data_IF_547163130335
#
_entry.id   IF_547163130335
#
_cell.length_a   1.000
_cell.length_b   1.000
_cell.length_c   1.000
_cell.angle_alpha   90.00
_cell.angle_beta   90.00
_cell.angle_gamma   90.00
#
_symmetry.space_group_name_H-M   'P 1'
#
loop_
_entity.id
_entity.type
_entity.pdbx_description
1 polymer ?
#
# COMPACT_ATOMS: atom_id res chain seq x y z
N UNK A 1 -12.59 4.56 6.82
CA UNK A 1 -11.12 3.90 6.79
C UNK A 1 -10.57 3.88 5.61
N UNK A 2 -9.72 4.40 5.00
CA UNK A 2 -9.29 5.10 4.09
C UNK A 2 -7.95 4.31 4.16
N UNK A 3 -7.59 3.98 2.77
CA UNK A 3 -6.11 3.58 2.14
C UNK A 3 -6.07 4.78 1.24
N UNK A 4 -4.90 5.17 0.43
CA UNK A 4 -3.94 6.54 -0.10
C UNK A 4 -3.43 5.52 -1.05
N UNK A 5 -3.35 6.53 -2.32
CA UNK A 5 -2.09 5.80 -3.61
C UNK A 5 -1.76 7.04 -3.13
N UNK A 6 0.02 6.44 -3.59
CA UNK A 6 0.56 6.99 -3.62
C UNK A 6 0.98 7.81 -5.33
N UNK A 7 1.19 8.89 -5.58
CA UNK A 7 0.86 9.32 -7.03
C UNK A 7 2.51 9.92 -7.29
N UNK A 8 3.20 9.75 -8.12
CA UNK A 8 4.40 10.27 -8.68
C UNK A 8 4.57 11.23 -8.98
N UNK A 9 3.13 11.71 -9.54
CA UNK A 9 2.53 12.84 -10.43
C UNK A 9 1.57 13.12 -10.66
N UNK A 10 0.76 14.01 -11.17
CA UNK A 10 -0.62 14.37 -11.54
C UNK A 10 -0.90 12.97 -12.76
N UNK A 11 -1.90 12.35 -12.82
CA UNK A 11 -2.20 11.76 -13.51
C UNK A 11 -2.80 11.83 -14.69
N UNK A 12 -2.78 10.98 -16.03
CA UNK A 12 -3.27 11.74 -17.14
C UNK A 12 -4.29 11.11 -17.48
N UNK A 13 -5.00 10.08 -16.65
CA UNK A 13 -6.42 9.49 -16.83
C UNK A 13 -6.73 9.12 -15.49
N UNK A 14 -7.86 9.89 -15.09
CA UNK A 14 -8.20 10.13 -14.07
C UNK A 14 -8.20 8.53 -13.11
N UNK A 15 -8.18 8.60 -12.07
CA UNK A 15 -8.18 6.89 -10.75
C UNK A 15 -9.84 7.51 -10.62
N UNK A 16 -11.08 7.10 -11.66
CA UNK A 16 -12.25 6.61 -11.30
C UNK A 16 -12.68 5.11 -11.55
N UNK A 17 -13.67 5.04 -10.44
CA UNK A 17 -14.49 3.65 -11.11
C UNK A 17 -15.59 3.45 -10.38
N UNK A 18 -16.88 2.98 -10.69
CA UNK A 18 -17.78 2.77 -10.20
C UNK A 18 -18.25 1.76 -8.98
N UNK A 19 -16.70 0.95 -8.67
CA UNK A 19 -16.38 -0.19 -7.54
C UNK A 19 -15.47 0.50 -6.73
N UNK A 20 -15.60 0.30 -5.48
CA UNK A 20 -13.71 0.42 -4.74
C UNK A 20 -12.61 -0.56 -5.01
N UNK A 21 -11.55 0.43 -5.69
CA UNK A 21 -10.83 -0.37 -6.30
C UNK A 21 -9.83 -1.38 -5.25
N UNK A 22 -10.63 -1.14 -3.63
CA UNK A 22 -9.94 -1.89 -2.37
C UNK A 22 -11.14 -2.19 -1.58
N UNK A 23 -11.04 -3.92 -1.38
CA UNK A 23 -12.30 -4.10 -0.20
C UNK A 23 -11.69 -3.28 1.74
N UNK A 24 -12.39 -3.48 1.80
CA UNK A 24 -12.45 -2.96 3.70
C UNK A 24 -11.13 -4.21 4.18
N UNK A 25 -9.49 -3.29 4.04
CA UNK A 25 -9.12 -3.85 4.59
C UNK A 25 -8.35 -3.68 6.04
N UNK A 26 -8.33 -2.48 6.66
CA UNK A 26 -7.88 -2.41 7.95
C UNK A 26 -8.41 -2.67 9.38
N UNK A 27 -8.01 -3.48 9.89
CA UNK A 27 -8.58 -3.77 11.22
C UNK A 27 -8.86 -2.76 11.94
N UNK A 28 -8.08 -1.71 11.42
CA UNK A 28 -8.07 -0.38 12.45
C UNK A 28 -7.93 1.04 11.68
N UNK A 29 -8.48 2.51 12.16
CA UNK A 29 -8.00 3.38 11.25
C UNK A 29 -6.82 3.64 11.51
N UNK A 30 -6.08 4.15 10.28
CA UNK A 30 -4.64 4.78 9.96
C UNK A 30 -4.46 6.32 11.13
N UNK A 31 -3.48 5.90 11.67
CA UNK A 31 -3.12 7.37 12.40
C UNK A 31 -3.12 6.75 14.14
N UNK A 32 -2.36 7.57 15.17
CA UNK A 32 -1.97 7.42 16.50
C UNK A 32 -3.43 7.15 17.30
N UNK A 33 -3.21 5.94 17.55
CA UNK A 33 -4.29 5.85 18.68
C UNK A 33 -4.63 6.75 20.27
N UNK A 34 -5.95 7.10 20.37
CA UNK A 34 -6.27 8.09 21.29
C UNK A 34 -5.68 10.07 21.00
N UNK A 35 -5.86 10.00 19.31
CA UNK A 35 -5.82 11.37 18.78
C UNK A 35 -4.18 12.27 18.60
N UNK A 36 -3.78 13.12 17.81
CA UNK A 36 -2.85 13.63 18.16
C UNK A 36 -2.66 14.97 18.83
N UNK A 37 -1.39 14.90 19.71
CA UNK A 37 -1.41 16.11 20.13
C UNK A 37 -0.57 17.32 19.13
N UNK A 38 -1.07 18.47 19.53
CA UNK A 38 -0.60 19.47 18.37
C UNK A 38 0.90 19.36 17.74
N UNK A 39 1.65 19.02 18.70
CA UNK A 39 3.04 18.78 17.80
C UNK A 39 3.73 17.58 17.61
N UNK A 40 2.84 16.78 17.83
CA UNK A 40 3.50 15.14 17.65
C UNK A 40 3.17 15.28 16.18
N UNK A 41 4.38 14.20 15.47
CA UNK A 41 4.44 13.80 14.32
C UNK A 41 3.24 13.17 13.92
N UNK A 42 2.97 13.69 12.70
CA UNK A 42 1.71 12.59 12.76
C UNK A 42 1.83 11.03 12.02
N UNK A 43 3.07 10.98 11.88
CA UNK A 43 3.74 9.71 11.08
C UNK A 43 4.67 8.77 12.17
N UNK A 44 4.78 9.54 13.74
CA UNK A 44 5.06 8.58 14.73
C UNK A 44 4.84 6.85 14.57
N UNK A 45 3.37 7.01 14.98
CA UNK A 45 2.76 5.56 14.99
C UNK A 45 3.61 4.36 13.95
N UNK A 46 3.92 5.07 12.85
CA UNK A 46 4.24 4.34 11.78
C UNK A 46 5.47 3.79 12.28
N UNK A 47 6.27 4.12 13.08
CA UNK A 47 7.99 3.57 13.63
C UNK A 47 7.36 2.20 14.23
N UNK A 48 6.07 1.79 15.11
CA UNK A 48 5.66 1.24 15.74
C UNK A 48 4.54 0.04 14.76
N UNK A 49 4.60 0.48 13.78
CA UNK A 49 3.86 -0.21 12.96
C UNK A 49 4.31 -1.55 12.33
N UNK A 50 4.09 -2.82 12.33
CA UNK A 50 4.91 -3.73 11.46
C UNK A 50 4.14 -4.81 10.99
N UNK A 51 4.02 -5.00 9.69
CA UNK A 51 3.37 -5.93 8.96
C UNK A 51 3.97 -7.50 9.03
N UNK A 52 3.99 -7.80 9.81
CA UNK A 52 4.80 -9.44 10.19
C UNK A 52 4.34 -10.71 9.06
N UNK A 53 3.68 -10.52 8.10
CA UNK A 53 3.44 -11.41 6.97
C UNK A 53 3.50 -10.77 5.74
N UNK A 54 3.80 -9.23 5.62
CA UNK A 54 4.57 -8.95 4.36
C UNK A 54 6.46 -8.60 4.30
N UNK A 55 6.47 -9.10 3.22
CA UNK A 55 8.48 -8.98 2.94
C UNK A 55 8.14 -7.80 2.02
N UNK A 56 9.13 -6.95 1.79
CA UNK A 56 9.86 -6.15 1.40
C UNK A 56 10.57 -6.95 -0.07
N UNK A 57 10.19 -7.40 -1.43
CA UNK A 57 11.03 -7.62 -2.13
C UNK A 57 11.70 -7.14 -2.92
N UNK A 58 12.42 -6.20 -2.33
CA UNK A 58 13.85 -5.43 -2.73
C UNK A 58 14.75 -5.99 -1.26
N UNK A 59 14.42 -5.56 -0.11
CA UNK A 59 15.64 -5.92 1.12
C UNK A 59 15.49 -7.38 1.41
N UNK A 60 13.89 -8.09 1.33
CA UNK A 60 13.65 -9.24 2.00
C UNK A 60 13.32 -9.35 3.00
N UNK A 61 13.48 -8.03 3.85
CA UNK A 61 12.81 -7.63 5.23
C UNK A 61 11.13 -7.23 5.61
N UNK A 62 10.90 -7.95 6.59
CA UNK A 62 9.64 -7.71 7.15
C UNK A 62 9.43 -6.11 6.95
N UNK A 63 8.17 -5.78 6.34
CA UNK A 63 7.82 -4.14 6.30
C UNK A 63 7.83 -3.75 7.60
N UNK A 64 8.07 -2.56 8.22
CA UNK A 64 8.33 -1.63 9.12
C UNK A 64 7.45 -0.35 8.78
N UNK A 65 6.56 0.16 9.21
CA UNK A 65 5.90 1.41 9.22
C UNK A 65 5.18 1.20 7.61
N UNK A 66 4.99 2.33 6.63
CA UNK A 66 4.42 2.42 5.33
C UNK A 66 4.43 1.16 5.06
N UNK A 67 3.14 0.42 4.28
CA UNK A 67 3.45 -0.67 3.17
C UNK A 67 3.25 -0.33 1.95
N UNK A 68 4.57 0.10 0.95
CA UNK A 68 3.80 0.41 -0.59
C UNK A 68 3.55 -1.02 -1.07
N UNK A 69 2.09 -1.36 -1.93
CA UNK A 69 1.82 -2.42 -2.50
C UNK A 69 1.82 -1.83 -4.03
N UNK A 70 2.28 -1.96 -5.04
CA UNK A 70 2.05 -1.25 -6.38
C UNK A 70 0.78 -2.05 -6.63
N UNK A 71 -0.07 -1.10 -7.80
CA UNK A 71 -1.39 -1.27 -7.79
C UNK A 71 -1.78 -2.25 -8.92
N UNK A 72 -0.62 -2.39 -9.90
CA UNK A 72 0.04 -3.11 -10.98
C UNK A 72 0.18 -4.19 -11.03
N UNK A 73 1.00 -4.80 -9.88
CA UNK A 73 2.07 -5.75 -10.20
C UNK A 73 1.88 -6.39 -8.98
N UNK A 74 2.27 -7.51 -8.75
CA UNK A 74 2.46 -8.07 -7.23
C UNK A 74 3.49 -7.55 -6.02
N UNK A 75 4.20 -6.27 -6.64
CA UNK A 75 5.03 -6.14 -5.57
C UNK A 75 5.06 -5.05 -4.35
N UNK A 76 5.79 -5.42 -3.48
CA UNK A 76 5.64 -5.05 -1.95
C UNK A 76 6.93 -4.57 -1.52
N UNK A 77 6.75 -2.90 -0.98
CA UNK A 77 8.04 -2.52 -0.47
C UNK A 77 8.14 -1.53 0.64
N UNK A 78 8.81 -1.69 1.58
CA UNK A 78 9.22 -0.70 2.94
C UNK A 78 9.12 0.61 2.15
N UNK A 79 8.86 1.65 2.86
CA UNK A 79 9.35 2.93 3.03
C UNK A 79 10.49 3.61 2.78
N UNK A 80 11.68 2.73 2.87
CA UNK A 80 13.13 2.73 2.00
C UNK A 80 13.16 2.52 0.96
N UNK A 81 12.84 1.09 0.32
CA UNK A 81 12.93 0.82 -0.73
C UNK A 81 12.07 1.58 -1.63
N UNK A 82 11.11 1.98 -1.20
CA UNK A 82 9.93 2.49 -1.92
C UNK A 82 10.44 3.61 -2.75
N UNK A 83 11.67 4.07 -1.75
CA UNK A 83 12.04 6.07 -2.31
C UNK A 83 12.89 5.89 -3.19
N UNK A 84 13.86 4.69 -3.34
CA UNK A 84 14.79 4.05 -3.79
C UNK A 84 14.60 3.19 -4.73
N UNK A 85 13.25 3.56 -5.42
CA UNK A 85 12.89 2.13 -6.37
C UNK A 85 12.59 2.98 -7.65
N UNK A 86 13.51 2.25 -8.51
CA UNK A 86 13.48 2.41 -9.98
C UNK A 86 12.09 1.61 -10.79
N UNK A 87 11.09 1.06 -10.16
CA UNK A 87 10.19 0.22 -10.65
C UNK A 87 9.51 1.15 -11.49
N UNK A 88 9.01 0.58 -12.32
CA UNK A 88 8.34 0.92 -13.80
C UNK A 88 7.57 2.53 -13.48
N UNK A 89 7.87 3.51 -13.65
CA UNK A 89 7.52 4.69 -13.67
C UNK A 89 6.00 4.81 -13.62
N UNK A 90 5.47 4.08 -14.56
CA UNK A 90 3.80 4.26 -14.92
C UNK A 90 3.36 3.82 -13.89
N UNK A 91 3.54 3.07 -12.70
CA UNK A 91 2.83 2.36 -11.78
C UNK A 91 3.25 3.22 -10.50
N UNK A 92 1.81 2.63 -9.68
CA UNK A 92 1.62 3.91 -8.73
C UNK A 92 1.30 2.66 -7.52
N UNK A 93 1.60 3.69 -6.33
CA UNK A 93 1.31 2.18 -4.66
C UNK A 93 -0.11 2.64 -4.21
N UNK A 94 -0.70 1.75 -3.54
CA UNK A 94 -1.22 1.54 -2.68
C UNK A 94 -0.65 1.36 -1.33
N UNK A 95 -1.07 2.53 -0.21
CA UNK A 95 0.07 2.61 0.64
C UNK A 95 -1.11 2.69 1.94
N UNK A 96 -0.56 1.43 2.59
CA UNK A 96 -1.08 1.59 4.07
C UNK A 96 -0.39 0.98 5.16
N UNK A 97 -1.00 2.10 6.16
CA UNK A 97 -0.81 2.89 7.01
C UNK A 97 -1.18 2.49 8.22
N UNK A 98 -1.78 1.15 8.33
CA UNK A 98 -2.64 0.81 9.78
C UNK A 98 -2.14 -0.98 9.17
N UNK A 99 -2.98 -1.85 10.18
CA UNK A 99 -3.11 -3.29 11.03
C UNK A 99 -3.63 -3.32 9.12
N UNK A 100 -3.32 -4.55 8.34
CA UNK A 100 -4.11 -4.92 7.53
C UNK A 100 -4.63 -6.31 7.80
N UNK A 101 -6.09 -6.55 7.36
CA UNK A 101 -6.12 -8.42 7.57
C UNK A 101 -5.79 -9.09 6.40
N UNK A 102 -5.15 -9.40 6.84
CA UNK A 102 -4.34 -10.71 6.08
C UNK A 102 -5.01 -12.23 5.19
N UNK A 103 -6.34 -12.16 6.26
CA UNK A 103 -6.85 -13.35 5.65
C UNK A 103 -7.36 -12.65 4.15
N UNK A 104 -8.54 -11.57 4.46
CA UNK A 104 -8.84 -10.93 3.45
C UNK A 104 -8.23 -10.43 2.11
N UNK A 105 -6.82 -9.73 2.76
CA UNK A 105 -5.51 -9.30 1.72
C UNK A 105 -5.71 -10.62 0.57
N UNK A 106 -5.12 -11.85 1.62
CA UNK A 106 -3.93 -12.91 0.55
C UNK A 106 -5.71 -13.57 -0.61
N UNK A 107 -6.82 -13.68 -0.15
CA UNK A 107 -7.67 -14.08 -1.59
C UNK A 107 -7.94 -12.74 -2.80
N UNK A 108 -7.75 -11.49 -1.99
CA UNK A 108 -7.89 -10.40 -2.76
C UNK A 108 -6.33 -10.05 -3.88
N UNK A 109 -5.81 -10.32 -3.52
CA UNK A 109 -4.49 -10.78 -3.98
C UNK A 109 -3.84 -11.80 -4.75
N UNK A 110 -4.64 -12.67 -4.44
CA UNK A 110 -4.19 -14.19 -4.12
C UNK A 110 -2.62 -14.54 -4.26
N UNK A 111 -2.73 -14.15 -3.39
CA UNK A 111 -1.20 -14.68 -2.86
C UNK A 111 -0.55 -16.11 -2.86
N UNK A 112 -1.65 -16.81 -3.17
CA UNK A 112 -1.53 -18.46 -3.31
C UNK A 112 -1.04 -18.83 -4.71
N UNK A 113 -1.35 -17.92 -6.11
CA UNK A 113 -0.18 -17.65 -7.27
C UNK A 113 0.02 -16.35 -7.49
N UNK A 114 1.27 -15.81 -7.16
CA UNK A 114 1.96 -14.82 -7.51
C UNK A 114 1.99 -14.27 -9.38
N UNK A 115 1.89 -14.88 -10.03
CA UNK A 115 1.70 -15.03 -11.47
C UNK A 115 0.89 -14.62 -11.88
N UNK A 116 -0.90 -14.91 -10.90
CA UNK A 116 -1.98 -14.35 -11.31
C UNK A 116 -2.72 -13.49 -10.59
N UNK A 117 -1.84 -12.63 -9.42
CA UNK A 117 -1.78 -11.69 -8.64
C UNK A 117 -2.76 -10.35 -9.80
N UNK A 118 -4.43 -10.42 -9.14
CA UNK A 118 -4.83 -9.60 -10.43
C UNK A 118 -4.29 -8.18 -9.85
N UNK A 119 -4.44 -7.02 -10.76
CA UNK A 119 -3.80 -5.77 -10.74
C UNK A 119 -5.51 -4.77 -9.96
N UNK A 120 -4.96 -4.09 -9.09
CA UNK A 120 -5.72 -3.43 -7.85
C UNK A 120 -6.24 -2.14 -9.19
N UNK A 121 -5.50 -1.57 -10.13
CA UNK A 121 -5.87 -1.22 -11.12
C UNK A 121 -5.65 -1.56 -12.51
N UNK A 122 -7.21 -1.90 -13.14
CA UNK A 122 -6.94 -2.39 -14.69
C UNK A 122 -6.52 -1.79 -15.41
N UNK A 123 -6.66 -0.18 -15.39
CA UNK A 123 -5.89 0.76 -16.96
C UNK A 123 -5.04 1.45 -15.99
N UNK A 124 -4.18 1.86 -17.19
CA UNK A 124 -2.78 2.94 -17.09
C UNK A 124 -3.27 3.79 -16.60
N UNK A 125 -2.87 4.93 -15.83
CA UNK A 125 -2.76 6.09 -15.17
C UNK A 125 -2.08 7.37 -16.07
N UNK A 126 -0.96 6.30 -16.87
CA UNK A 126 0.19 7.46 -17.23
C UNK A 126 0.02 6.60 -18.56
N UNK A 127 0.43 7.58 -20.01
CA UNK A 127 0.29 7.65 -21.24
C UNK A 127 1.89 7.49 -21.64
#
# INVERSE_FOLDING_TARGET
>A
MHSFFKLPRPVHIPLESSSPFLPKLYKVPAGPVGGLSPNADPQEYLYHLVHSTALCDRCMERIQGAWYRCAYCAKDLCGECASLDTHDETHIFVVFKAPVDMVHFRQFANLENPNDSPPIIKFPVYC
#
